data_IF_540606393674
#
_entry.id   IF_540606393674
#
_cell.length_a   1.000
_cell.length_b   1.000
_cell.length_c   1.000
_cell.angle_alpha   90.00
_cell.angle_beta   90.00
_cell.angle_gamma   90.00
#
_symmetry.space_group_name_H-M   'P 1'
#
loop_
_entity.id
_entity.type
_entity.pdbx_description
1 polymer ?
#
# COMPACT_ATOMS: atom_id res chain seq x y z
N UNK A 1 -42.96 -2.02 -6.79
CA UNK A 1 -42.44 -3.02 -6.70
C UNK A 1 -41.24 -2.79 -5.67
N UNK A 2 -40.60 -3.78 -4.64
CA UNK A 2 -40.04 -3.67 -3.64
C UNK A 2 -38.30 -3.22 -4.10
N UNK A 3 -38.22 -3.86 -5.48
CA UNK A 3 -36.91 -3.57 -5.75
C UNK A 3 -37.03 -2.77 -6.60
N UNK A 4 -38.12 -1.37 -7.37
CA UNK A 4 -37.63 -0.16 -7.31
C UNK A 4 -37.43 0.86 -6.38
N UNK A 5 -38.33 0.60 -5.24
CA UNK A 5 -37.86 1.26 -3.80
C UNK A 5 -36.25 0.83 -3.46
N UNK A 6 -36.13 -0.13 -3.65
CA UNK A 6 -34.87 0.17 -3.07
C UNK A 6 -33.69 0.48 -3.73
N UNK A 7 -33.96 0.48 -5.46
CA UNK A 7 -32.56 1.60 -6.47
C UNK A 7 -32.80 2.39 -5.73
N UNK A 8 -33.72 3.17 -5.45
CA UNK A 8 -34.09 4.73 -5.62
C UNK A 8 -33.02 4.94 -3.96
N UNK A 9 -33.11 4.03 -3.10
CA UNK A 9 -32.45 4.28 -1.68
C UNK A 9 -30.77 3.81 -2.00
N UNK A 10 -30.75 2.84 -2.83
CA UNK A 10 -29.48 2.21 -3.29
C UNK A 10 -28.60 3.32 -3.43
N UNK A 11 -28.63 3.85 -4.48
CA UNK A 11 -27.41 5.42 -5.08
C UNK A 11 -26.90 6.13 -3.79
N UNK A 12 -27.73 6.50 -3.13
CA UNK A 12 -27.68 7.27 -1.76
C UNK A 12 -26.43 6.93 -0.73
N UNK A 13 -26.88 5.72 -0.45
CA UNK A 13 -26.49 4.40 0.45
C UNK A 13 -24.89 4.12 -0.46
N UNK A 14 -25.11 3.73 -1.57
CA UNK A 14 -23.62 3.21 -2.27
C UNK A 14 -22.63 4.54 -1.88
N UNK A 15 -23.21 5.57 -2.58
CA UNK A 15 -22.22 6.58 -2.07
C UNK A 15 -21.57 7.01 -0.97
N UNK A 16 -22.26 6.92 0.16
CA UNK A 16 -21.96 6.73 1.67
C UNK A 16 -20.99 6.03 1.66
N UNK A 17 -21.49 4.64 1.38
CA UNK A 17 -20.53 3.36 1.54
C UNK A 17 -19.10 3.56 0.89
N UNK A 18 -19.10 4.14 -0.54
CA UNK A 18 -18.04 4.27 -1.70
C UNK A 18 -16.95 4.85 -0.60
N UNK A 19 -17.80 6.36 -0.04
CA UNK A 19 -16.55 7.20 0.32
C UNK A 19 -16.22 6.49 1.81
N UNK A 20 -16.68 5.44 2.50
CA UNK A 20 -16.07 4.97 3.62
C UNK A 20 -15.09 3.72 3.17
N UNK A 21 -15.46 2.85 2.20
CA UNK A 21 -14.59 1.90 1.80
C UNK A 21 -13.14 2.68 0.98
N UNK A 22 -13.07 3.59 0.40
CA UNK A 22 -12.36 4.52 -0.33
C UNK A 22 -11.36 4.98 1.13
N UNK A 23 -11.81 5.47 2.15
CA UNK A 23 -11.44 5.81 2.98
C UNK A 23 -10.66 4.38 3.73
N UNK A 24 -11.35 3.56 4.19
CA UNK A 24 -10.61 1.88 4.66
C UNK A 24 -9.41 1.73 3.90
N UNK A 25 -9.53 1.86 2.15
CA UNK A 25 -8.59 1.19 1.09
C UNK A 25 -7.33 1.88 1.57
N UNK A 26 -7.45 3.37 1.76
CA UNK A 26 -6.41 4.37 1.54
C UNK A 26 -5.76 4.05 3.14
N UNK A 27 -6.36 3.98 4.55
CA UNK A 27 -5.46 3.46 5.78
C UNK A 27 -4.75 1.95 5.43
N UNK A 28 -5.46 1.17 4.95
CA UNK A 28 -4.77 -0.16 4.61
C UNK A 28 -3.52 0.40 3.27
N UNK A 29 -3.67 0.80 2.57
CA UNK A 29 -2.32 1.21 2.02
C UNK A 29 -1.24 1.83 2.21
N UNK A 30 -2.01 3.24 3.59
CA UNK A 30 -0.84 3.73 4.22
C UNK A 30 -0.28 2.90 4.91
N UNK A 31 -1.01 1.59 5.85
CA UNK A 31 -0.66 0.57 6.55
C UNK A 31 0.11 0.12 6.28
N UNK A 32 -0.15 -0.93 5.28
CA UNK A 32 1.02 -1.31 4.17
C UNK A 32 2.70 -0.94 3.54
N UNK A 33 2.48 0.47 3.55
CA UNK A 33 3.73 1.29 3.26
C UNK A 33 4.61 1.68 4.81
N UNK A 34 3.93 1.70 5.16
CA UNK A 34 4.38 1.76 7.08
C UNK A 34 4.94 0.43 7.18
N UNK A 35 4.51 -0.61 7.12
CA UNK A 35 4.83 -1.77 7.30
C UNK A 35 6.06 -2.34 6.22
N UNK A 36 6.07 -2.04 4.59
CA UNK A 36 7.15 -2.38 3.60
C UNK A 36 8.69 -1.28 4.58
N UNK A 37 8.30 0.31 4.96
CA UNK A 37 9.37 0.56 5.40
C UNK A 37 9.44 0.39 6.71
N UNK A 38 9.35 -0.12 7.81
CA UNK A 38 10.06 -0.16 8.58
C UNK A 38 10.30 -2.03 8.42
N UNK A 39 10.45 -2.78 7.31
CA UNK A 39 11.12 -3.74 6.92
C UNK A 39 12.08 -3.09 6.48
N UNK A 40 12.29 -2.54 5.52
CA UNK A 40 13.37 -1.91 5.30
C UNK A 40 14.15 -1.25 5.65
N UNK A 41 14.21 -0.67 7.15
CA UNK A 41 14.91 0.05 8.31
C UNK A 41 15.36 -1.06 8.82
N UNK A 42 14.63 -2.18 9.32
CA UNK A 42 15.47 -3.32 9.86
C UNK A 42 16.27 -3.79 9.21
N UNK A 43 16.31 -4.21 8.03
CA UNK A 43 17.19 -4.82 7.01
C UNK A 43 18.60 -3.87 6.78
N UNK A 44 18.08 -2.38 6.84
CA UNK A 44 19.58 -1.52 6.66
C UNK A 44 19.88 -1.74 7.92
N UNK A 45 19.26 -1.83 9.06
CA UNK A 45 19.73 -1.94 10.38
C UNK A 45 20.93 -3.41 10.28
N UNK A 46 20.34 -4.33 10.21
CA UNK A 46 21.02 -5.63 10.37
C UNK A 46 22.02 -5.43 9.08
N UNK A 47 22.22 -4.50 8.08
CA UNK A 47 23.44 -4.11 7.00
C UNK A 47 24.18 -3.63 7.83
N UNK A 48 24.26 -2.41 8.54
CA UNK A 48 25.05 -1.79 9.12
C UNK A 48 25.86 -2.49 10.51
N UNK A 49 24.57 -3.30 10.76
CA UNK A 49 25.40 -4.15 12.36
C UNK A 49 26.47 -5.48 11.67
N UNK A 50 26.33 -5.56 10.31
CA UNK A 50 27.24 -6.78 9.62
C UNK A 50 28.13 -6.21 8.56
N UNK A 51 28.30 -4.38 8.81
CA UNK A 51 29.38 -3.73 8.19
C UNK A 51 30.72 -4.28 8.18
N UNK A 52 30.97 -4.55 9.70
CA UNK A 52 32.35 -4.97 10.06
C UNK A 52 32.86 -6.30 9.57
N UNK A 53 31.98 -7.28 8.80
CA UNK A 53 32.36 -8.31 8.30
C UNK A 53 32.26 -8.37 6.72
N UNK A 54 31.36 -7.77 6.06
CA UNK A 54 30.93 -7.14 4.98
C UNK A 54 32.05 -6.08 4.47
N UNK A 55 32.24 -6.21 2.99
CA UNK A 55 33.02 -4.84 2.06
C UNK A 55 32.07 -3.93 2.10
N UNK A 56 32.49 -2.23 2.74
CA UNK A 56 31.94 -1.58 2.06
C UNK A 56 30.87 -1.16 0.95
N UNK A 57 31.77 -2.09 -0.04
CA UNK A 57 31.22 -1.84 -1.74
C UNK A 57 29.67 -2.75 -1.58
N UNK A 58 30.14 -3.92 -0.69
CA UNK A 58 28.57 -5.25 -1.19
C UNK A 58 27.80 -4.50 -0.18
N UNK A 59 27.65 -3.78 0.63
CA UNK A 59 27.06 -3.11 1.96
C UNK A 59 25.81 -1.83 1.39
N UNK A 60 26.97 -1.03 0.53
CA UNK A 60 25.99 -0.24 -0.40
C UNK A 60 25.08 -0.62 -1.13
N UNK A 61 25.80 -2.01 -2.06
CA UNK A 61 25.49 -2.74 -3.42
C UNK A 61 23.52 -2.86 -2.60
N UNK A 62 23.91 -3.67 -1.15
CA UNK A 62 22.46 -4.46 -0.63
C UNK A 62 21.86 -3.21 -0.32
N UNK A 63 22.09 -2.22 0.01
CA UNK A 63 21.30 -0.99 0.67
C UNK A 63 20.31 -0.15 -0.69
N UNK A 64 20.85 -0.32 -2.02
CA UNK A 64 20.83 -0.15 -3.07
C UNK A 64 19.53 -0.91 -3.48
N UNK A 65 19.78 -2.13 -2.99
CA UNK A 65 18.65 -3.37 -3.87
C UNK A 65 17.95 -3.14 -3.03
N UNK A 66 18.31 -3.21 -1.69
CA UNK A 66 16.29 -2.89 -0.92
C UNK A 66 15.95 -2.28 -0.83
N UNK A 67 16.59 -0.68 -1.25
CA UNK A 67 16.10 0.66 -1.64
C UNK A 67 14.63 0.37 -3.73
N UNK A 68 15.52 -0.32 -3.95
CA UNK A 68 14.89 -0.32 -5.13
C UNK A 68 13.58 -1.32 -4.75
N UNK A 69 13.95 -2.51 -4.15
CA UNK A 69 12.67 -3.53 -3.81
C UNK A 69 11.42 -2.64 -2.87
N UNK A 70 12.21 -1.48 -1.96
CA UNK A 70 10.80 -1.11 -1.20
C UNK A 70 10.59 -0.20 -2.52
N UNK A 71 10.62 0.40 -3.17
CA UNK A 71 10.14 1.57 -4.29
C UNK A 71 9.01 0.75 -5.22
N UNK A 72 10.16 -0.66 -5.76
CA UNK A 72 8.73 -1.23 -6.01
C UNK A 72 7.43 -1.84 -5.37
N UNK A 73 7.42 -2.32 -4.15
CA UNK A 73 6.38 -2.68 -3.49
C UNK A 73 5.95 -1.66 -2.99
N UNK A 74 6.11 -0.21 -2.79
CA UNK A 74 5.24 0.66 -2.91
C UNK A 74 4.62 1.22 -4.24
N UNK A 75 5.27 1.29 -5.09
CA UNK A 75 4.17 1.68 -5.97
C UNK A 75 3.37 0.58 -6.63
N UNK A 76 3.86 -0.66 -5.99
CA UNK A 76 2.40 -1.92 -6.18
C UNK A 76 1.57 -1.32 -5.65
N UNK A 77 1.28 -1.31 -4.07
CA UNK A 77 0.70 -0.71 -3.15
C UNK A 77 -0.28 0.38 -4.06
N UNK A 78 0.51 1.24 -4.32
CA UNK A 78 -0.41 2.48 -4.90
C UNK A 78 -0.97 2.15 -6.05
N UNK A 79 -0.28 1.68 -7.21
CA UNK A 79 -1.51 1.02 -8.51
C UNK A 79 -2.46 0.27 -7.70
N UNK A 80 -2.91 -0.87 -6.72
CA UNK A 80 -3.58 -1.76 -6.16
C UNK A 80 -4.45 -0.37 -5.76
N UNK A 81 -3.79 0.54 -4.95
CA UNK A 81 -4.97 1.24 -4.46
C UNK A 81 -5.59 2.08 -5.04
N UNK A 82 -4.91 2.65 -6.63
CA UNK A 82 -5.46 3.24 -7.58
C UNK A 82 -6.64 2.28 -8.26
N UNK A 83 -6.54 0.91 -8.85
CA UNK A 83 -7.46 0.04 -9.22
C UNK A 83 -8.25 -0.14 -7.89
N UNK A 84 -7.88 -0.31 -6.77
CA UNK A 84 -9.21 -0.38 -5.92
C UNK A 84 -10.33 0.82 -6.14
N UNK A 85 -10.02 1.87 -5.93
CA UNK A 85 -10.49 2.91 -5.75
C UNK A 85 -11.15 3.05 -6.94
N UNK A 86 -11.03 2.85 -8.18
CA UNK A 86 -11.54 2.70 -9.23
C UNK A 86 -12.28 1.62 -9.69
N UNK A 87 -12.67 0.36 -8.82
CA UNK A 87 -13.54 -0.32 -9.13
C UNK A 87 -15.00 -0.22 -8.13
N UNK A 88 -14.65 0.78 -6.57
CA UNK A 88 -15.07 1.24 -5.48
C UNK A 88 -16.35 2.55 -6.45
N UNK A 89 -15.49 3.11 -7.52
CA UNK A 89 -16.54 4.29 -7.74
C UNK A 89 -17.16 3.67 -8.90
N UNK A 90 -17.00 2.59 -9.67
CA UNK A 90 -17.39 2.54 -10.79
C UNK A 90 -18.71 1.56 -10.81
N UNK A 91 -18.88 1.52 -9.44
CA UNK A 91 -20.19 0.97 -9.39
C UNK A 91 -21.16 1.34 -9.29
#
# INVERSE_FOLDING_TARGET
NDGTVVRINIPALTEERRKDLVKKTKAEAEHSKVGIRTVRKEANDLIKRESKTVPEDVAKGLEDQIQKMTDQFIAMVDKHLEAKEKEIMTI
#
